data_IF_377125725240
#
_entry.id   IF_377125725240
#
_cell.length_a   1.000
_cell.length_b   1.000
_cell.length_c   1.000
_cell.angle_alpha   90.00
_cell.angle_beta   90.00
_cell.angle_gamma   90.00
#
_symmetry.space_group_name_H-M   'P 1'
#
loop_
_entity.id
_entity.type
_entity.pdbx_description
1 polymer ?
#
# COMPACT_ATOMS: atom_id res chain seq x y z
N UNK A 1 39.52 -11.27 -40.28
CA UNK A 1 38.63 -11.79 -39.83
C UNK A 1 37.50 -11.60 -39.70
N UNK A 2 36.28 -11.73 -39.23
CA UNK A 2 34.90 -11.53 -39.60
C UNK A 2 34.25 -11.45 -38.18
N UNK A 3 33.91 -10.41 -37.88
CA UNK A 3 32.88 -9.82 -36.82
C UNK A 3 32.27 -10.72 -36.23
N UNK A 4 31.54 -11.52 -36.87
CA UNK A 4 30.62 -12.93 -36.77
C UNK A 4 31.14 -13.83 -35.68
N UNK A 5 33.02 -13.81 -35.75
CA UNK A 5 33.46 -15.17 -35.50
C UNK A 5 34.01 -14.22 -33.60
N UNK A 6 33.73 -13.34 -33.13
CA UNK A 6 33.69 -12.56 -31.88
C UNK A 6 32.48 -12.79 -31.14
N UNK A 7 31.19 -12.49 -32.13
CA UNK A 7 29.89 -12.72 -31.79
C UNK A 7 29.68 -14.25 -31.00
N UNK A 8 30.05 -15.17 -31.62
CA UNK A 8 30.44 -16.43 -30.94
C UNK A 8 31.04 -17.19 -29.29
N UNK A 9 31.52 -15.90 -29.48
CA UNK A 9 32.79 -16.23 -28.46
C UNK A 9 32.12 -15.61 -26.80
N UNK A 10 31.18 -14.52 -27.14
CA UNK A 10 30.46 -14.10 -26.12
C UNK A 10 29.28 -14.57 -24.96
N UNK A 11 29.13 -16.00 -25.96
CA UNK A 11 27.65 -16.51 -25.78
C UNK A 11 28.05 -17.62 -24.91
N UNK A 12 29.69 -17.96 -24.98
CA UNK A 12 30.23 -19.17 -23.82
C UNK A 12 30.65 -19.15 -22.25
N UNK A 13 30.82 -17.87 -21.90
CA UNK A 13 30.95 -17.08 -20.52
C UNK A 13 29.72 -17.34 -19.84
N UNK A 14 28.54 -17.75 -20.04
CA UNK A 14 27.35 -17.55 -18.82
C UNK A 14 26.95 -18.54 -18.34
N UNK A 15 28.02 -20.00 -18.55
CA UNK A 15 27.82 -21.36 -17.58
C UNK A 15 28.69 -21.66 -16.49
N UNK A 16 29.27 -20.93 -15.69
CA UNK A 16 29.47 -20.99 -14.42
C UNK A 16 28.98 -20.30 -13.05
N UNK A 17 28.19 -20.81 -12.73
CA UNK A 17 27.20 -20.38 -11.70
C UNK A 17 25.99 -20.72 -10.86
N UNK A 18 25.52 -22.07 -10.39
CA UNK A 18 25.17 -22.63 -9.53
C UNK A 18 25.52 -23.81 -9.11
N UNK A 19 26.67 -23.42 -7.44
CA UNK A 19 27.01 -24.18 -6.80
C UNK A 19 25.66 -24.86 -5.65
N UNK A 20 25.86 -26.08 -5.58
CA UNK A 20 24.73 -26.98 -4.69
C UNK A 20 25.35 -26.44 -3.27
N UNK A 21 24.19 -26.12 -2.62
CA UNK A 21 24.61 -26.19 -1.07
C UNK A 21 23.79 -26.85 -0.64
N UNK A 22 23.83 -27.90 -0.73
CA UNK A 22 23.06 -28.97 0.56
C UNK A 22 23.38 -28.62 1.82
N UNK A 23 23.02 -27.66 2.30
CA UNK A 23 22.80 -27.10 4.03
C UNK A 23 21.80 -26.80 4.62
N UNK A 24 21.53 -28.13 5.24
CA UNK A 24 20.21 -28.06 6.28
C UNK A 24 18.62 -27.75 5.43
N UNK A 25 18.00 -28.71 5.51
CA UNK A 25 16.55 -29.31 5.67
C UNK A 25 15.88 -28.56 6.97
N UNK A 26 15.35 -27.63 7.29
CA UNK A 26 14.06 -27.01 8.64
C UNK A 26 13.92 -25.30 7.32
N UNK A 27 12.42 -25.67 7.49
CA UNK A 27 12.11 -24.09 6.59
C UNK A 27 12.08 -24.12 5.14
N UNK A 28 11.60 -24.78 4.49
CA UNK A 28 11.24 -24.83 3.41
C UNK A 28 9.83 -25.48 2.38
N UNK A 29 9.06 -25.37 3.42
CA UNK A 29 7.73 -25.94 3.17
C UNK A 29 6.26 -25.05 2.75
N UNK A 30 6.18 -25.03 2.19
CA UNK A 30 4.94 -24.32 1.47
C UNK A 30 4.90 -23.35 0.60
N UNK A 31 5.86 -22.95 -0.16
CA UNK A 31 5.97 -21.27 -1.22
C UNK A 31 4.55 -21.92 -2.11
N UNK A 32 4.17 -22.83 -2.16
CA UNK A 32 3.23 -23.10 -2.90
C UNK A 32 2.00 -23.62 -3.01
N UNK A 33 1.55 -22.90 -1.43
CA UNK A 33 0.48 -23.83 -0.81
C UNK A 33 -0.79 -22.72 -0.94
N UNK A 34 -1.87 -23.02 -0.51
CA UNK A 34 -3.28 -22.00 -0.46
C UNK A 34 -3.14 -21.09 1.10
N UNK A 35 -3.19 -19.87 0.93
CA UNK A 35 -3.32 -19.68 2.45
C UNK A 35 -3.98 -19.90 3.15
N UNK A 36 -3.93 -20.19 4.45
CA UNK A 36 -5.29 -20.39 5.13
C UNK A 36 -5.68 -19.93 5.79
N UNK A 37 -5.63 -18.24 5.49
CA UNK A 37 -6.91 -17.44 5.57
C UNK A 37 -8.06 -17.23 4.69
N UNK A 38 -7.39 -17.93 3.59
CA UNK A 38 -8.88 -17.94 2.25
C UNK A 38 -9.52 -19.58 2.74
N UNK A 39 -8.67 -20.09 3.01
CA UNK A 39 -9.32 -22.11 2.83
C UNK A 39 -10.26 -21.55 3.86
N UNK A 40 -10.10 -20.43 5.34
CA UNK A 40 -11.14 -20.61 5.88
C UNK A 40 -12.42 -20.09 5.84
N UNK A 41 -11.95 -18.70 4.86
CA UNK A 41 -13.13 -18.02 4.20
C UNK A 41 -14.17 -19.21 3.45
N UNK A 42 -13.61 -19.51 2.72
CA UNK A 42 -14.34 -20.39 1.75
C UNK A 42 -15.14 -21.86 2.54
N UNK A 43 -14.51 -22.25 3.84
CA UNK A 43 -15.35 -22.84 4.47
C UNK A 43 -16.74 -22.08 5.34
N UNK A 44 -15.92 -21.27 5.97
CA UNK A 44 -17.27 -20.42 6.58
C UNK A 44 -18.47 -19.55 5.53
N UNK A 45 -18.16 -19.23 4.39
CA UNK A 45 -19.33 -18.84 3.47
C UNK A 45 -20.48 -19.83 2.89
N UNK A 46 -19.73 -21.13 3.15
CA UNK A 46 -20.31 -22.08 2.74
C UNK A 46 -21.64 -22.95 3.49
N UNK A 47 -21.25 -22.71 4.94
CA UNK A 47 -21.23 -23.15 5.81
C UNK A 47 -22.73 -22.07 6.54
N UNK A 48 -22.85 -21.12 5.94
CA UNK A 48 -23.85 -20.16 6.03
C UNK A 48 -23.51 -19.75 7.54
N UNK A 49 -22.56 -19.20 8.14
CA UNK A 49 -22.17 -18.61 9.18
C UNK A 49 -21.99 -17.19 9.16
N UNK A 50 -23.13 -17.12 10.07
CA UNK A 50 -23.31 -15.43 10.39
C UNK A 50 -22.11 -14.61 11.30
N UNK A 51 -21.07 -14.55 10.78
CA UNK A 51 -19.89 -13.65 11.09
C UNK A 51 -20.23 -12.48 11.40
N UNK A 52 -20.43 -11.34 11.94
CA UNK A 52 -20.83 -10.34 11.82
C UNK A 52 -18.93 -9.97 12.39
N UNK A 53 -18.25 -9.76 12.06
CA UNK A 53 -17.17 -8.77 12.33
C UNK A 53 -16.10 -8.18 11.20
N UNK A 54 -16.05 -6.90 10.93
CA UNK A 54 -15.32 -5.91 10.45
C UNK A 54 -14.32 -6.93 9.36
N UNK A 55 -14.77 -7.40 8.14
CA UNK A 55 -14.09 -8.33 7.43
C UNK A 55 -12.80 -7.27 6.82
N UNK A 56 -11.61 -7.75 7.26
CA UNK A 56 -10.39 -6.99 6.99
C UNK A 56 -9.99 -7.89 5.26
N UNK A 57 -10.02 -6.75 4.48
CA UNK A 57 -9.80 -6.60 3.17
C UNK A 57 -9.01 -7.82 2.37
N UNK A 58 -9.27 -8.64 1.84
CA UNK A 58 -8.36 -10.03 1.36
C UNK A 58 -6.85 -9.85 1.04
N UNK A 59 -6.37 -8.64 1.25
CA UNK A 59 -4.72 -7.89 1.57
C UNK A 59 -4.77 -7.84 2.64
N UNK A 60 -5.39 -7.39 3.47
CA UNK A 60 -4.73 -6.91 4.76
C UNK A 60 -5.08 -8.70 5.38
N UNK A 61 -5.73 -9.48 5.32
CA UNK A 61 -5.30 -10.78 5.66
C UNK A 61 -4.48 -11.72 5.36
N UNK A 62 -4.32 -11.74 4.03
CA UNK A 62 -3.36 -12.14 3.43
C UNK A 62 -1.95 -11.59 4.00
N UNK A 63 -1.91 -10.32 3.86
CA UNK A 63 -0.80 -9.48 4.47
C UNK A 63 -0.40 -10.14 5.64
N UNK A 64 -1.57 -10.34 6.58
CA UNK A 64 -1.45 -10.50 8.01
C UNK A 64 -0.99 -12.06 8.62
N UNK A 65 -1.24 -12.95 7.59
CA UNK A 65 -0.20 -14.08 7.35
C UNK A 65 0.64 -14.28 6.99
N UNK A 66 0.85 -13.47 5.91
CA UNK A 66 2.85 -13.52 5.94
C UNK A 66 3.50 -12.60 7.08
N UNK A 67 2.75 -11.86 7.73
CA UNK A 67 3.89 -11.10 8.82
C UNK A 67 3.84 -12.06 10.15
N UNK A 68 3.02 -13.56 9.49
CA UNK A 68 3.52 -14.46 11.39
C UNK A 68 4.27 -15.56 10.80
N UNK A 69 4.67 -15.67 9.62
CA UNK A 69 4.87 -16.43 9.14
C UNK A 69 6.41 -15.96 8.58
N UNK A 70 6.91 -14.54 8.50
CA UNK A 70 7.91 -13.83 8.47
C UNK A 70 8.73 -12.99 9.71
N UNK A 71 9.09 -13.29 10.05
CA UNK A 71 9.68 -12.57 11.69
C UNK A 71 10.23 -11.22 10.76
N UNK A 72 11.07 -11.26 9.91
CA UNK A 72 11.73 -10.31 9.38
C UNK A 72 10.89 -9.16 9.04
N UNK A 73 9.41 -9.67 7.73
CA UNK A 73 8.98 -8.67 7.44
C UNK A 73 7.72 -7.81 8.98
N UNK A 74 7.86 -8.88 10.25
CA UNK A 74 6.68 -8.34 11.08
C UNK A 74 7.44 -7.39 11.65
N UNK A 75 8.90 -7.06 11.77
CA UNK A 75 9.51 -6.36 12.50
C UNK A 75 9.90 -5.21 11.80
N UNK A 76 9.84 -5.18 10.51
CA UNK A 76 10.18 -4.47 9.00
C UNK A 76 8.57 -3.37 9.45
N UNK A 77 7.51 -3.43 9.51
CA UNK A 77 6.47 -4.01 9.43
C UNK A 77 6.06 -2.97 10.76
N UNK A 78 6.61 -2.99 11.52
CA UNK A 78 6.13 -2.76 12.93
C UNK A 78 7.32 -1.57 13.53
N UNK A 79 8.48 -1.43 12.80
CA UNK A 79 9.43 -0.08 12.60
C UNK A 79 8.56 1.04 11.98
N UNK A 80 8.28 0.66 10.80
CA UNK A 80 7.48 1.34 9.70
C UNK A 80 5.97 2.17 10.33
N UNK A 81 5.12 1.21 11.21
CA UNK A 81 4.33 1.68 12.21
C UNK A 81 4.82 2.82 13.35
N UNK A 82 5.31 2.15 14.15
CA UNK A 82 6.39 2.91 14.89
C UNK A 82 6.63 4.15 14.50
N UNK A 83 7.56 4.17 13.41
CA UNK A 83 8.19 5.76 12.76
C UNK A 83 6.76 7.06 12.55
N UNK A 84 5.47 6.46 12.09
CA UNK A 84 4.18 7.06 11.48
C UNK A 84 3.33 7.31 12.58
N UNK A 85 3.60 6.47 13.73
CA UNK A 85 2.44 6.89 14.95
C UNK A 85 2.92 8.05 15.80
N UNK A 86 2.63 8.08 17.09
CA UNK A 86 2.63 9.09 17.83
C UNK A 86 3.92 9.95 18.01
N UNK A 87 5.07 8.71 17.76
CA UNK A 87 6.60 8.98 17.50
C UNK A 87 6.74 10.40 17.35
N UNK A 88 6.35 10.64 15.92
CA UNK A 88 6.36 11.30 14.50
C UNK A 88 5.68 12.81 15.41
N UNK A 89 4.75 13.10 15.67
CA UNK A 89 3.98 13.64 16.04
C UNK A 89 4.35 14.40 17.57
N UNK A 90 4.69 13.62 18.63
CA UNK A 90 5.68 14.25 19.61
C UNK A 90 6.92 14.58 19.26
N UNK A 91 7.80 14.61 18.20
CA UNK A 91 9.64 14.67 17.64
C UNK A 91 8.95 16.11 17.33
N UNK A 92 8.16 16.52 16.29
CA UNK A 92 7.35 17.49 15.47
C UNK A 92 6.91 19.05 16.16
N UNK A 93 6.47 18.14 17.29
CA UNK A 93 5.19 19.35 18.18
C UNK A 93 5.99 20.30 18.65
N UNK A 94 6.86 20.26 18.84
CA UNK A 94 7.24 21.45 19.47
C UNK A 94 7.83 22.57 18.29
N UNK A 95 7.80 22.25 17.15
CA UNK A 95 7.83 23.20 15.84
C UNK A 95 6.58 23.60 15.58
N UNK A 96 5.95 22.54 15.31
CA UNK A 96 4.47 22.83 14.66
C UNK A 96 3.96 24.27 15.66
N UNK A 97 4.02 23.90 17.22
CA UNK A 97 3.55 24.97 18.04
C UNK A 97 4.26 26.28 17.84
N UNK A 98 5.68 26.35 18.13
CA UNK A 98 6.51 27.37 17.59
C UNK A 98 5.90 28.31 16.32
N UNK A 99 5.44 27.34 15.24
CA UNK A 99 4.87 27.80 13.80
C UNK A 99 3.52 28.57 14.31
N UNK A 100 2.76 27.76 14.69
CA UNK A 100 1.44 28.29 14.64
C UNK A 100 0.95 29.57 15.67
N UNK A 101 2.33 29.31 16.86
CA UNK A 101 2.00 31.19 17.48
C UNK A 101 2.63 31.80 16.74
N UNK A 102 3.50 32.26 16.08
CA UNK A 102 4.09 33.01 14.86
C UNK A 102 2.91 33.28 13.91
N UNK A 103 2.31 32.01 13.46
CA UNK A 103 1.48 32.97 12.03
C UNK A 103 0.35 33.29 12.93
N UNK A 104 -0.07 33.15 14.04
CA UNK A 104 -1.14 34.01 14.61
C UNK A 104 -0.65 35.29 15.04
N UNK A 105 0.18 35.63 15.47
CA UNK A 105 1.16 36.94 15.78
C UNK A 105 0.95 37.49 14.43
N UNK A 106 1.39 37.08 13.98
CA UNK A 106 1.51 37.96 12.26
C UNK A 106 0.10 38.12 11.46
N UNK A 107 -0.36 37.28 11.26
CA UNK A 107 -1.59 37.41 11.81
C UNK A 107 -2.91 38.66 12.51
N UNK A 108 -2.47 38.12 13.44
CA UNK A 108 -3.15 39.08 14.48
C UNK A 108 -2.49 40.78 14.32
N UNK A 109 -1.29 41.01 14.21
CA UNK A 109 -0.43 41.92 14.15
C UNK A 109 -1.20 42.85 13.10
N UNK A 110 -1.36 42.41 11.42
CA UNK A 110 -1.42 42.58 10.13
C UNK A 110 -3.40 42.85 10.17
N UNK A 111 -3.84 42.14 11.46
CA UNK A 111 -5.67 42.99 11.81
C UNK A 111 -5.06 44.33 12.67
N UNK A 112 -4.55 44.30 13.20
CA UNK A 112 -4.78 45.62 14.34
C UNK A 112 -3.63 46.67 13.54
N UNK A 113 -3.08 46.24 12.45
CA UNK A 113 -2.67 47.12 11.71
C UNK A 113 -3.43 47.86 10.78
N UNK A 114 -4.40 47.13 10.29
CA UNK A 114 -5.91 47.74 9.73
C UNK A 114 -6.77 48.14 10.14
N UNK A 115 -6.85 48.59 11.56
CA UNK A 115 -7.76 49.18 12.42
C UNK A 115 -7.15 50.68 12.62
N UNK A 116 -6.06 50.94 12.15
CA UNK A 116 -5.50 52.58 12.35
C UNK A 116 -6.10 53.22 10.94
N UNK A 117 -7.04 54.61 11.87
CA UNK A 117 -7.62 55.34 10.65
C UNK A 117 -6.66 56.14 10.20
N UNK A 118 -5.69 56.99 9.98
CA UNK A 118 -4.49 57.62 9.34
C UNK A 118 -3.96 56.56 8.44
N UNK A 119 -4.14 56.56 6.89
CA UNK A 119 -3.93 56.27 6.12
C UNK A 119 -2.27 55.84 5.57
N UNK A 120 -1.21 57.04 6.05
CA UNK A 120 0.08 56.98 6.10
C UNK A 120 -0.09 56.72 7.04
N UNK A 121 -0.32 56.64 8.35
CA UNK A 121 0.61 55.60 9.76
C UNK A 121 0.24 53.86 8.90
N UNK A 122 -1.15 53.86 8.81
CA UNK A 122 -1.34 52.50 8.36
C UNK A 122 -0.72 52.12 7.40
N UNK A 123 -0.25 52.30 6.22
CA UNK A 123 0.66 52.34 5.54
C UNK A 123 1.81 51.58 6.08
N UNK A 124 2.45 53.00 6.79
CA UNK A 124 4.04 52.94 7.25
C UNK A 124 3.76 51.49 8.27
N UNK A 125 2.81 51.15 9.01
CA UNK A 125 3.04 50.42 9.83
C UNK A 125 3.19 49.15 9.19
N UNK A 126 2.00 48.60 8.31
CA UNK A 126 1.97 47.07 7.55
C UNK A 126 2.97 46.92 6.91
N UNK A 127 3.54 47.95 5.83
CA UNK A 127 5.73 47.86 5.77
C UNK A 127 6.04 47.61 6.35
N UNK A 128 6.48 47.99 7.66
CA UNK A 128 7.43 47.46 8.75
C UNK A 128 7.05 46.28 9.36
N UNK A 129 5.74 45.78 9.08
CA UNK A 129 5.79 44.41 9.84
C UNK A 129 5.51 43.49 8.61
N UNK A 130 5.30 43.92 7.47
CA UNK A 130 5.82 42.93 6.83
C UNK A 130 6.80 42.57 5.99
N UNK A 131 8.04 43.52 6.75
CA UNK A 131 9.66 43.31 6.85
C UNK A 131 9.56 42.65 7.71
N UNK A 132 9.44 42.57 9.14
CA UNK A 132 9.75 41.81 10.30
C UNK A 132 9.01 40.63 9.60
N UNK A 133 8.29 40.20 9.45
CA UNK A 133 7.52 38.57 9.37
C UNK A 133 8.45 38.26 7.92
N UNK A 134 8.77 38.70 6.75
CA UNK A 134 9.93 37.86 6.26
C UNK A 134 11.28 38.24 6.51
N UNK A 135 11.85 38.62 7.52
CA UNK A 135 12.82 38.18 8.32
C UNK A 135 12.79 37.24 9.00
N UNK A 136 11.56 37.09 9.99
CA UNK A 136 11.41 35.88 10.27
C UNK A 136 11.13 34.64 9.90
N UNK A 137 10.72 34.63 8.26
CA UNK A 137 10.69 33.48 7.46
C UNK A 137 11.86 33.23 6.79
N UNK A 138 13.03 33.83 6.58
CA UNK A 138 13.84 33.81 6.84
C UNK A 138 14.82 33.13 7.18
N UNK A 139 14.69 32.99 8.91
CA UNK A 139 15.11 32.71 10.10
C UNK A 139 14.47 31.20 10.23
N UNK A 140 13.58 31.33 9.63
CA UNK A 140 13.13 29.69 9.75
C UNK A 140 12.56 28.83 8.49
N UNK A 141 13.12 29.52 7.54
CA UNK A 141 13.39 28.34 6.53
C UNK A 141 13.73 27.32 6.18
N UNK A 142 15.46 27.17 6.88
CA UNK A 142 15.65 25.79 7.10
C UNK A 142 14.80 25.09 7.85
N UNK A 143 14.23 25.36 8.97
CA UNK A 143 13.20 24.07 9.70
C UNK A 143 11.97 24.35 8.46
N UNK A 144 11.05 24.77 8.34
CA UNK A 144 10.36 24.19 6.97
C UNK A 144 10.93 23.88 6.08
N UNK A 145 12.03 23.32 5.16
CA UNK A 145 12.68 23.00 4.55
C UNK A 145 12.82 20.82 4.95
N UNK A 146 13.05 21.10 6.29
CA UNK A 146 13.35 19.90 6.70
C UNK A 146 11.55 19.63 6.91
N UNK A 147 10.69 20.28 7.70
CA UNK A 147 9.34 19.65 7.45
C UNK A 147 8.70 19.34 6.38
N UNK A 148 8.95 19.99 5.19
CA UNK A 148 8.47 20.03 3.57
C UNK A 148 9.55 18.34 3.77
N UNK A 149 10.37 17.72 3.88
CA UNK A 149 11.49 16.72 4.04
C UNK A 149 10.97 15.42 4.46
N UNK A 150 10.50 15.69 5.58
CA UNK A 150 9.61 15.08 6.60
C UNK A 150 8.73 14.55 6.19
N UNK A 151 7.70 15.10 5.56
CA UNK A 151 6.37 15.49 4.90
C UNK A 151 6.39 14.36 3.81
N UNK A 152 7.63 14.88 2.78
CA UNK A 152 7.77 13.69 1.78
C UNK A 152 8.37 12.25 1.80
N UNK A 153 8.95 12.38 3.38
CA UNK A 153 9.59 10.94 3.59
C UNK A 153 8.49 9.54 4.31
N UNK A 154 7.06 10.87 4.90
CA UNK A 154 5.89 10.45 5.34
C UNK A 154 5.21 9.82 4.26
N UNK A 155 5.14 9.99 3.09
CA UNK A 155 4.22 9.66 2.14
C UNK A 155 5.21 8.69 0.86
N UNK A 156 6.51 8.42 1.01
CA UNK A 156 7.39 7.29 0.34
C UNK A 156 7.51 6.60 1.35
N UNK A 157 7.65 6.57 3.04
CA UNK A 157 7.42 5.01 3.35
C UNK A 157 5.96 4.59 3.08
N UNK A 158 4.65 5.49 3.58
CA UNK A 158 3.44 4.56 2.98
C UNK A 158 3.10 4.37 1.80
N UNK A 159 4.41 4.71 0.56
CA UNK A 159 3.54 4.00 -0.56
C UNK A 159 4.74 2.73 -0.45
N UNK A 160 5.85 2.81 0.02
CA UNK A 160 6.28 1.22 -0.12
C UNK A 160 5.92 0.28 1.01
N UNK A 161 5.29 0.89 2.42
CA UNK A 161 4.24 -0.15 2.81
C UNK A 161 2.78 -0.88 1.82
N UNK A 162 2.47 -0.28 1.21
CA UNK A 162 1.40 -0.39 0.18
C UNK A 162 1.74 -1.34 -1.11
N UNK A 163 3.33 -0.68 -1.21
CA UNK A 163 3.90 -1.99 -2.42
C UNK A 163 4.34 -3.29 -1.48
N UNK A 164 4.66 -2.91 -0.35
CA UNK A 164 4.90 -4.46 0.56
C UNK A 164 3.68 -5.50 0.55
N UNK A 165 2.67 -4.36 0.68
CA UNK A 165 1.40 -5.54 1.39
C UNK A 165 0.87 -6.17 -0.20
N UNK A 166 1.07 -5.04 -1.60
CA UNK A 166 0.78 -5.50 -2.62
C UNK A 166 1.32 -6.83 -3.31
N UNK A 167 2.87 -6.75 -3.53
CA UNK A 167 4.17 -7.61 -3.69
C UNK A 167 4.30 -8.96 -2.94
N UNK A 168 3.39 -9.03 -1.98
CA UNK A 168 4.06 -9.81 -0.81
C UNK A 168 2.54 -11.08 -1.21
N UNK A 169 1.37 -10.57 -1.14
CA UNK A 169 0.22 -10.72 -1.67
C UNK A 169 -0.45 -11.29 -2.71
N UNK A 170 0.39 -10.75 -3.72
CA UNK A 170 0.40 -10.95 -5.35
C UNK A 170 0.78 -12.89 -5.35
N UNK A 171 1.66 -13.67 -5.05
CA UNK A 171 1.90 -14.68 -4.75
C UNK A 171 0.98 -15.65 -4.03
N UNK A 172 1.07 -15.14 -3.03
CA UNK A 172 -0.35 -15.92 -2.23
C UNK A 172 -1.42 -16.52 -2.74
N UNK A 173 -2.03 -14.92 -3.42
CA UNK A 173 -3.62 -15.07 -3.90
C UNK A 173 -3.14 -15.85 -5.42
N UNK A 174 -2.53 -15.85 -6.37
CA UNK A 174 -1.87 -16.69 -7.13
C UNK A 174 -2.06 -18.10 -6.90
N UNK A 175 -1.52 -18.40 -5.90
CA UNK A 175 -1.70 -19.84 -5.49
C UNK A 175 -3.07 -20.42 -5.03
N UNK A 176 -3.41 -19.62 -4.30
CA UNK A 176 -5.16 -19.80 -4.10
C UNK A 176 -5.45 -20.04 -5.21
N UNK A 177 -5.56 -19.30 -6.53
CA UNK A 177 -6.34 -19.20 -7.89
C UNK A 177 -5.43 -20.67 -8.48
N UNK A 178 -4.29 -20.84 -8.50
CA UNK A 178 -4.58 -22.12 -8.76
C UNK A 178 -4.56 -23.52 -8.17
N UNK A 179 -4.74 -23.32 -7.33
CA UNK A 179 -4.74 -24.47 -5.98
C UNK A 179 -6.71 -25.00 -6.08
N UNK A 180 -7.18 -23.82 -5.86
CA UNK A 180 -8.77 -23.78 -5.56
C UNK A 180 -9.34 -23.48 -7.01
N UNK A 181 -9.29 -23.14 -7.48
CA UNK A 181 -9.87 -23.25 -9.46
C UNK A 181 -10.29 -24.39 -9.17
N UNK A 182 -11.95 -24.24 -9.38
CA UNK A 182 -13.14 -25.10 -9.71
C UNK A 182 -13.02 -26.33 -10.73
N UNK A 183 -13.08 -27.24 -10.90
CA UNK A 183 -12.86 -27.79 -12.44
C UNK A 183 -14.43 -27.48 -13.33
N UNK A 184 -13.46 -27.00 -14.30
CA UNK A 184 -15.11 -26.69 -14.93
C UNK A 184 -15.92 -27.80 -15.69
N UNK A 185 -15.57 -29.29 -15.77
CA UNK A 185 -16.43 -30.02 -15.91
C UNK A 185 -17.68 -30.10 -15.46
N UNK A 186 -17.30 -29.75 -13.94
CA UNK A 186 -19.24 -29.51 -13.52
C UNK A 186 -19.52 -28.86 -13.90
N UNK A 187 -19.13 -27.45 -14.34
CA UNK A 187 -20.04 -26.31 -15.04
C UNK A 187 -20.42 -27.07 -16.45
N UNK A 188 -19.56 -27.39 -17.08
CA UNK A 188 -20.08 -28.43 -18.11
C UNK A 188 -21.34 -29.12 -18.69
N UNK A 189 -21.40 -30.08 -17.65
CA UNK A 189 -22.17 -31.09 -17.10
C UNK A 189 -23.51 -30.34 -16.66
N UNK A 190 -23.77 -29.61 -15.83
CA UNK A 190 -24.47 -28.77 -15.17
C UNK A 190 -25.27 -28.03 -16.69
N UNK A 191 -24.50 -27.28 -17.64
CA UNK A 191 -25.03 -26.59 -19.01
C UNK A 191 -25.70 -27.86 -19.75
N UNK A 192 -25.04 -28.80 -19.86
CA UNK A 192 -25.94 -30.16 -20.64
C UNK A 192 -27.26 -30.44 -20.02
N UNK A 193 -26.88 -30.99 -18.45
CA UNK A 193 -28.17 -30.89 -18.30
C UNK A 193 -29.47 -29.68 -18.51
N UNK A 194 -29.72 -28.97 -18.06
CA UNK A 194 -30.22 -27.32 -19.01
C UNK A 194 -30.38 -27.57 -20.06
N UNK A 195 -29.58 -28.17 -21.03
CA UNK A 195 -30.01 -28.26 -22.77
C UNK A 195 -30.94 -29.51 -22.56
N UNK A 196 -30.81 -30.56 -22.36
CA UNK A 196 -31.38 -31.39 -22.39
C UNK A 196 -32.85 -31.03 -21.78
N UNK A 197 -32.95 -30.29 -20.55
CA UNK A 197 -34.06 -30.54 -19.98
C UNK A 197 -35.13 -29.34 -20.84
N UNK A 198 -34.51 -28.49 -21.56
CA UNK A 198 -34.87 -26.72 -22.20
C UNK A 198 -35.59 -28.03 -23.64
N UNK A 199 -35.05 -28.99 -23.93
CA UNK A 199 -35.55 -29.11 -25.26
C UNK A 199 -36.49 -30.39 -25.00
N UNK A 200 -36.59 -31.07 -24.16
CA UNK A 200 -37.81 -31.77 -23.70
C UNK A 200 -38.76 -30.82 -23.38
N UNK A 201 -38.75 -29.83 -22.85
CA UNK A 201 -39.84 -28.58 -23.09
C UNK A 201 -40.42 -28.12 -23.95
N UNK A 202 -39.63 -28.14 -25.04
CA UNK A 202 -40.01 -27.56 -26.40
C UNK A 202 -41.31 -28.19 -27.17
N UNK A 203 -41.31 -29.65 -26.65
CA UNK A 203 -42.04 -30.40 -27.31
C UNK A 203 -43.98 -30.04 -26.37
N UNK A 204 -43.82 -29.61 -25.42
CA UNK A 204 -44.75 -28.46 -24.36
C UNK A 204 -45.03 -27.41 -25.15
N UNK A 205 -44.15 -26.42 -25.61
CA UNK A 205 -43.99 -25.06 -26.11
C UNK A 205 -44.02 -24.39 -27.13
N UNK A 206 -44.31 -25.24 -27.90
CA UNK A 206 -44.22 -24.83 -29.49
C UNK A 206 -45.59 -24.97 -30.08
N UNK A 207 -46.27 -24.35 -30.43
CA UNK A 207 -47.65 -25.11 -31.36
C UNK A 207 -47.22 -25.67 -32.90
N UNK A 208 -47.65 -26.90 -32.96
CA UNK A 208 -47.84 -27.56 -33.92
C UNK A 208 -48.85 -26.73 -34.89
N UNK A 209 -48.47 -26.30 -35.98
CA UNK A 209 -49.14 -25.93 -37.21
C UNK A 209 -49.33 -27.14 -38.23
#
# INVERSE_FOLDING_TARGET
MKISQILLMFLLILSTGCKENTGNATEQNNVNATPEVLEDHVKNEIYGSLSKRYSKNVIEQLYGEALEKDKKLKLLDKKMRHIISDSLDQKIESYRVYNDVNREYWNSAKNYAKTINDSLVKKSVIEIFDQLEKQYDKRVSAHEEKMDEIDEKILELNTQKTLMKLFITAPMIENYQKNELPDIGELESLIEDYKEIIEETKDYTTFKK
#
